data_IF_051795016025
#
_entry.id   IF_051795016025
#
_cell.length_a   1.000
_cell.length_b   1.000
_cell.length_c   1.000
_cell.angle_alpha   90.00
_cell.angle_beta   90.00
_cell.angle_gamma   90.00
#
_symmetry.space_group_name_H-M   'P 1'
#
loop_
_entity.id
_entity.type
_entity.pdbx_description
1 polymer ?
#
# COMPACT_ATOMS: atom_id res chain seq x y z
N UNK A 1 -24.29 -8.63 27.64
CA UNK A 1 -25.18 -8.26 26.44
C UNK A 1 -24.87 -7.45 25.41
N UNK A 2 -24.32 -6.46 26.26
CA UNK A 2 -23.90 -5.38 24.93
C UNK A 2 -22.51 -5.49 24.00
N UNK A 3 -21.55 -6.32 24.60
CA UNK A 3 -20.40 -6.86 24.04
C UNK A 3 -20.48 -7.61 22.68
N UNK A 4 -21.68 -8.24 22.67
CA UNK A 4 -22.15 -9.11 21.63
C UNK A 4 -22.53 -8.64 20.54
N UNK A 5 -23.52 -7.12 20.52
CA UNK A 5 -24.06 -6.35 19.92
C UNK A 5 -22.93 -5.70 18.99
N UNK A 6 -21.86 -5.14 19.76
CA UNK A 6 -20.65 -4.30 18.92
C UNK A 6 -19.91 -5.06 18.64
N UNK A 7 -20.08 -6.49 18.67
CA UNK A 7 -19.47 -7.58 17.65
C UNK A 7 -20.13 -7.65 16.46
N UNK A 8 -21.08 -7.63 16.69
CA UNK A 8 -22.42 -7.83 15.10
C UNK A 8 -22.31 -6.95 14.44
N UNK A 9 -22.53 -5.62 15.04
CA UNK A 9 -21.74 -4.35 14.15
C UNK A 9 -20.64 -4.31 13.83
N UNK A 10 -19.43 -4.64 14.34
CA UNK A 10 -18.02 -4.87 13.59
C UNK A 10 -18.33 -5.20 11.85
N UNK A 11 -17.70 -3.97 11.14
CA UNK A 11 -17.13 -4.27 9.72
C UNK A 11 -16.45 -5.67 9.57
N UNK A 12 -16.63 -6.25 8.85
CA UNK A 12 -16.04 -7.95 8.66
C UNK A 12 -14.27 -7.29 8.33
N UNK A 13 -13.68 -7.74 9.60
CA UNK A 13 -12.48 -7.59 9.27
C UNK A 13 -11.35 -8.45 8.15
N UNK A 14 -12.08 -9.19 7.65
CA UNK A 14 -11.16 -10.21 6.40
C UNK A 14 -10.69 -9.13 5.66
N UNK A 15 -11.83 -8.21 5.18
CA UNK A 15 -11.16 -7.28 4.39
C UNK A 15 -9.83 -6.28 4.34
N UNK A 16 -10.30 -5.91 5.60
CA UNK A 16 -9.14 -5.19 6.45
C UNK A 16 -7.71 -6.45 6.35
N UNK A 17 -7.68 -7.16 6.59
CA UNK A 17 -6.71 -8.20 7.45
C UNK A 17 -5.93 -8.68 5.34
N UNK A 18 -6.93 -8.97 4.35
CA UNK A 18 -6.49 -9.01 3.25
C UNK A 18 -5.58 -7.88 2.54
N UNK A 19 -6.08 -6.30 2.85
CA UNK A 19 -5.55 -4.97 2.99
C UNK A 19 -3.95 -4.82 3.31
N UNK A 20 -4.11 -5.77 4.44
CA UNK A 20 -2.86 -5.23 5.06
C UNK A 20 -1.50 -6.51 4.57
N UNK A 21 -2.08 -7.46 4.42
CA UNK A 21 -1.23 -8.54 3.96
C UNK A 21 -0.66 -8.18 2.57
N UNK A 22 -1.63 -7.97 1.73
CA UNK A 22 -0.97 -7.50 0.09
C UNK A 22 -0.18 -6.08 0.49
N UNK A 23 -0.57 -5.50 0.96
CA UNK A 23 0.54 -4.12 1.24
C UNK A 23 1.81 -4.58 1.98
N UNK A 24 1.54 -5.57 2.41
CA UNK A 24 2.99 -6.09 3.35
C UNK A 24 4.15 -7.18 2.22
N UNK A 25 2.75 -7.53 1.19
CA UNK A 25 3.55 -8.57 0.78
C UNK A 25 4.06 -7.28 -0.34
N UNK A 26 3.87 -6.09 -1.16
CA UNK A 26 4.17 -5.52 -2.19
C UNK A 26 5.10 -4.61 -1.47
N UNK A 27 5.44 -4.47 -0.07
CA UNK A 27 6.20 -4.01 0.53
C UNK A 27 7.69 -4.55 0.10
N UNK A 28 7.55 -5.89 1.00
CA UNK A 28 8.42 -7.18 0.53
C UNK A 28 9.30 -7.18 -0.75
N UNK A 29 8.41 -6.82 -1.45
CA UNK A 29 8.21 -7.46 -3.20
C UNK A 29 9.55 -6.02 -3.55
N UNK A 30 8.99 -4.61 -2.99
CA UNK A 30 9.85 -3.50 -3.45
C UNK A 30 10.98 -3.26 -2.78
N UNK A 31 11.30 -3.91 -1.65
CA UNK A 31 12.55 -4.21 -1.17
C UNK A 31 13.37 -5.12 -1.69
N UNK A 32 12.87 -6.04 -1.92
CA UNK A 32 13.61 -7.41 -3.28
C UNK A 32 14.20 -6.66 -4.08
N UNK A 33 13.13 -5.55 -4.71
CA UNK A 33 13.50 -4.85 -6.51
C UNK A 33 14.54 -4.45 -5.90
N UNK A 34 14.27 -3.64 -4.92
CA UNK A 34 15.78 -2.05 -4.98
C UNK A 34 17.12 -3.28 -4.31
N UNK A 35 17.49 -4.55 -4.06
CA UNK A 35 18.66 -4.93 -3.92
C UNK A 35 18.68 -5.07 -5.14
N UNK A 36 18.00 -5.61 -6.07
CA UNK A 36 18.27 -5.90 -7.46
C UNK A 36 18.89 -4.99 -8.47
N UNK A 37 18.34 -3.88 -8.20
CA UNK A 37 18.55 -2.55 -9.11
C UNK A 37 19.66 -1.72 -8.58
N UNK A 38 19.59 -1.80 -6.98
CA UNK A 38 20.91 -1.41 -6.48
C UNK A 38 22.52 -2.40 -6.93
N UNK A 39 22.28 -3.38 -7.64
CA UNK A 39 23.38 -4.88 -7.65
C UNK A 39 23.47 -4.21 -9.24
N UNK A 40 22.59 -4.36 -9.79
CA UNK A 40 22.69 -3.57 -11.44
C UNK A 40 23.57 -2.60 -12.05
N UNK A 41 23.15 -1.17 -11.07
CA UNK A 41 24.20 -0.50 -11.05
C UNK A 41 23.41 0.15 -12.46
N UNK A 42 22.86 -0.10 -12.95
CA UNK A 42 22.05 0.28 -14.22
C UNK A 42 21.32 1.81 -14.17
N UNK A 43 21.79 2.55 -15.07
CA UNK A 43 20.97 4.23 -14.94
C UNK A 43 19.16 3.89 -15.26
N UNK A 44 19.22 3.23 -16.53
CA UNK A 44 18.03 3.97 -16.90
C UNK A 44 16.93 3.09 -15.97
N UNK A 45 17.43 1.73 -15.28
CA UNK A 45 17.08 0.89 -14.89
C UNK A 45 16.43 1.10 -12.93
N UNK A 46 17.71 2.52 -12.66
CA UNK A 46 17.27 3.00 -11.42
C UNK A 46 16.11 4.09 -11.56
N UNK A 47 16.18 4.58 -12.54
CA UNK A 47 15.20 5.66 -13.03
C UNK A 47 13.87 4.61 -12.90
N UNK A 48 13.44 3.96 -14.07
CA UNK A 48 12.16 2.93 -14.07
C UNK A 48 12.16 2.64 -12.94
N UNK A 49 13.26 2.17 -11.98
CA UNK A 49 12.32 1.56 -10.61
C UNK A 49 11.88 2.61 -9.74
N UNK A 50 12.75 4.06 -9.48
CA UNK A 50 12.28 5.05 -8.85
C UNK A 50 10.62 5.44 -9.25
N UNK A 51 10.33 5.53 -10.08
CA UNK A 51 8.96 6.06 -10.67
C UNK A 51 8.15 4.59 -10.51
N UNK A 52 8.59 3.71 -10.49
CA UNK A 52 7.74 2.79 -10.11
C UNK A 52 7.27 2.20 -8.32
N UNK A 53 8.08 2.86 -7.94
CA UNK A 53 8.15 3.00 -6.27
C UNK A 53 7.03 3.81 -6.03
N UNK A 54 7.28 5.26 -7.18
CA UNK A 54 6.42 6.44 -6.66
C UNK A 54 5.25 5.95 -7.03
N UNK A 55 4.44 5.77 -8.19
CA UNK A 55 3.83 5.27 -8.72
C UNK A 55 2.69 4.24 -7.81
N UNK A 56 3.66 3.02 -6.94
CA UNK A 56 2.85 2.47 -5.89
C UNK A 56 2.46 3.19 -4.60
N UNK A 57 3.38 4.39 -4.01
CA UNK A 57 3.34 5.03 -3.09
C UNK A 57 1.88 6.03 -3.06
N UNK A 58 2.01 6.91 -4.86
CA UNK A 58 1.18 6.93 -4.85
C UNK A 58 -0.37 6.55 -5.10
N UNK A 59 -0.35 5.04 -5.47
CA UNK A 59 -1.76 4.16 -5.40
C UNK A 59 -2.15 4.32 -3.50
N UNK A 60 -1.13 4.39 -3.07
CA UNK A 60 -1.54 4.06 -1.20
C UNK A 60 -2.00 5.57 -0.85
N UNK A 61 -1.71 6.53 -1.56
CA UNK A 61 -1.97 7.82 -1.18
C UNK A 61 -3.23 7.89 -1.48
N UNK A 62 -3.65 7.47 -2.94
CA UNK A 62 -4.78 7.59 -3.62
C UNK A 62 -5.74 7.08 -2.21
N UNK A 63 -5.62 5.81 -2.10
CA UNK A 63 -6.67 5.24 -1.37
C UNK A 63 -6.56 5.76 0.42
N UNK A 64 -5.78 6.86 0.65
CA UNK A 64 -6.15 7.39 1.83
C UNK A 64 -6.79 8.78 1.48
N UNK A 65 -6.34 9.43 0.65
CA UNK A 65 -6.67 10.48 -0.11
C UNK A 65 -8.73 10.17 -0.38
N UNK A 66 -8.89 9.30 -1.60
CA UNK A 66 -9.96 9.14 -1.66
C UNK A 66 -10.62 8.06 -1.73
N UNK A 67 -10.25 7.46 -1.14
CA UNK A 67 -10.64 6.26 -0.46
C UNK A 67 -11.53 4.84 -1.13
N UNK A 68 -12.89 4.95 -0.75
CA UNK A 68 -13.91 4.15 -1.63
C UNK A 68 -13.73 4.40 -3.30
N UNK A 69 -13.40 5.75 -3.56
CA UNK A 69 -13.63 6.31 -5.04
C UNK A 69 -12.42 6.06 -6.00
N UNK A 70 -11.42 5.53 -5.66
CA UNK A 70 -10.36 5.52 -5.92
C UNK A 70 -10.43 3.97 -6.35
N UNK A 71 -10.75 3.33 -5.48
CA UNK A 71 -10.89 1.45 -5.36
C UNK A 71 -11.80 1.16 -5.77
N UNK A 72 -12.85 1.37 -6.08
CA UNK A 72 -14.08 1.10 -6.95
C UNK A 72 -13.81 1.83 -8.51
N UNK A 73 -13.48 2.97 -8.46
CA UNK A 73 -13.13 3.56 -9.83
C UNK A 73 -11.86 3.39 -11.07
N UNK A 74 -10.85 2.95 -10.36
CA UNK A 74 -9.51 3.06 -10.93
C UNK A 74 -8.77 1.73 -10.16
N UNK A 75 -9.19 0.73 -9.31
CA UNK A 75 -8.96 -0.36 -9.22
C UNK A 75 -10.10 -1.38 -9.36
N UNK A 76 -11.42 -1.29 -9.81
CA UNK A 76 -13.09 -2.14 -9.89
C UNK A 76 -12.88 -2.71 -8.60
N UNK A 77 -12.41 -2.80 -7.65
CA UNK A 77 -12.25 -3.30 -6.62
C UNK A 77 -13.57 -2.84 -5.67
N UNK A 78 -14.39 -4.23 -5.14
CA UNK A 78 -15.41 -3.32 -4.66
C UNK A 78 -15.09 -3.81 -2.87
N UNK A 79 -14.35 -2.82 -2.52
CA UNK A 79 -13.95 -2.33 -0.94
C UNK A 79 -13.70 -0.92 -0.86
N UNK A 80 -14.49 -0.70 0.63
CA UNK A 80 -14.79 0.33 1.07
C UNK A 80 -14.00 0.81 2.22
N UNK A 81 -12.23 1.58 1.78
CA UNK A 81 -11.45 1.61 2.92
C UNK A 81 -11.97 2.42 3.89
N UNK A 82 -12.96 3.43 4.02
CA UNK A 82 -13.21 4.45 4.94
C UNK A 82 -14.20 3.68 6.22
N UNK A 83 -14.82 2.38 5.52
CA UNK A 83 -15.47 1.31 6.53
C UNK A 83 -14.44 1.03 7.63
N UNK A 84 -12.65 1.28 7.39
CA UNK A 84 -11.64 1.02 8.33
C UNK A 84 -11.04 1.85 8.58
N UNK A 85 -11.05 2.92 9.79
CA UNK A 85 -9.65 4.11 10.13
C UNK A 85 -8.14 3.34 10.26
N UNK A 86 -8.40 1.87 10.33
CA UNK A 86 -7.17 1.42 10.18
C UNK A 86 -6.81 0.81 8.94
N UNK A 87 -6.95 0.41 7.98
CA UNK A 87 -7.13 0.67 6.75
C UNK A 87 -6.50 2.27 6.22
N UNK A 88 -7.39 3.25 6.50
CA UNK A 88 -7.18 4.67 6.43
C UNK A 88 -6.06 4.80 6.56
N UNK A 89 -5.78 5.07 8.01
CA UNK A 89 -3.93 5.16 8.49
C UNK A 89 -3.28 4.32 8.04
N UNK A 90 -3.14 2.87 7.58
CA UNK A 90 -2.66 1.74 6.93
C UNK A 90 -2.05 2.19 5.88
N UNK A 91 -2.71 2.93 4.78
CA UNK A 91 -2.43 3.35 3.49
C UNK A 91 -1.73 4.36 3.36
N UNK A 92 -1.70 5.68 4.32
CA UNK A 92 -0.56 6.46 4.69
C UNK A 92 0.58 5.64 5.16
N UNK A 93 0.96 5.04 6.28
CA UNK A 93 1.95 4.68 6.78
C UNK A 93 3.06 3.74 5.41
N UNK A 94 1.86 2.66 4.66
CA UNK A 94 2.66 2.08 3.77
C UNK A 94 2.79 2.57 2.86
N UNK A 95 2.11 3.94 2.25
CA UNK A 95 2.90 4.88 1.22
C UNK A 95 4.18 5.72 1.59
N UNK A 96 4.49 5.97 2.96
CA UNK A 96 5.51 6.08 3.32
C UNK A 96 6.58 5.04 3.05
N UNK A 97 6.52 3.67 4.11
CA UNK A 97 7.46 2.81 3.95
C UNK A 97 8.11 2.34 2.59
N UNK A 98 6.99 2.95 1.71
CA UNK A 98 7.07 2.32 0.38
C UNK A 98 8.78 3.23 -0.41
N UNK A 99 8.30 4.48 -0.05
CA UNK A 99 9.55 5.57 -0.27
C UNK A 99 10.70 4.93 0.16
N UNK A 100 10.43 4.43 1.72
CA UNK A 100 12.10 3.64 1.73
C UNK A 100 12.45 2.83 0.88
N UNK A 101 11.84 1.95 0.32
CA UNK A 101 12.25 1.21 -1.27
C UNK A 101 12.69 1.85 -2.04
N UNK A 102 12.76 3.16 -2.29
CA UNK A 102 13.29 4.14 -3.50
C UNK A 102 15.08 3.75 -3.27
N UNK A 103 15.42 3.14 -4.57
CA UNK A 103 16.88 2.95 -4.73
C UNK A 103 17.80 3.78 -4.32
N UNK A 104 18.87 3.72 -3.81
CA UNK A 104 20.05 5.20 -3.54
C UNK A 104 21.19 4.73 -4.31
N UNK A 105 21.63 5.99 -5.20
CA UNK A 105 22.83 6.11 -5.90
C UNK A 105 23.45 6.25 -4.73
N UNK A 106 24.52 4.75 -4.47
CA UNK A 106 26.05 5.22 -3.71
C UNK A 106 26.59 6.31 -4.64
N UNK A 107 27.27 7.02 -4.35
CA UNK A 107 28.62 7.74 -4.91
C UNK A 107 29.42 6.45 -5.56
#
# INVERSE_FOLDING_TARGET
MSQQLELSLSPPMLPALYYFLVSIAVLFLLLMGKLKVDRLRKYPLFIAYTLFVIAIAAIQINVFANGYAFVSGFLHIDFDPWRYDSVYWGALIFAMLYLLAMPRSRP
#
